data_IF_130804723178
#
_entry.id   IF_130804723178
#
_cell.length_a   1.000
_cell.length_b   1.000
_cell.length_c   1.000
_cell.angle_alpha   90.00
_cell.angle_beta   90.00
_cell.angle_gamma   90.00
#
_symmetry.space_group_name_H-M   'P 1'
#
loop_
_entity.id
_entity.type
_entity.pdbx_description
1 polymer ?
#
# COMPACT_ATOMS: atom_id res chain seq x y z
N UNK A 1 -0.43 -3.82 -9.67
CA UNK A 1 -0.07 -4.15 -11.13
C UNK A 1 -0.35 -3.41 -12.18
N UNK A 2 0.65 -3.88 -13.54
CA UNK A 2 0.94 -2.70 -14.36
C UNK A 2 -0.65 -2.21 -15.27
N UNK A 3 -1.81 -3.07 -15.11
CA UNK A 3 -2.81 -3.34 -15.80
C UNK A 3 -4.10 -3.55 -14.84
N UNK A 4 -4.00 -4.00 -13.69
CA UNK A 4 -5.06 -4.64 -13.12
C UNK A 4 -5.69 -3.55 -12.15
N UNK A 5 -5.66 -2.49 -11.97
CA UNK A 5 -6.07 -1.36 -10.91
C UNK A 5 -7.06 -0.40 -11.58
N UNK A 6 -7.95 -0.35 -11.65
CA UNK A 6 -8.98 0.84 -11.81
C UNK A 6 -9.67 1.84 -10.87
N UNK A 7 -9.50 2.31 -10.54
CA UNK A 7 -10.36 3.83 -9.72
C UNK A 7 -12.10 3.03 -9.75
N UNK A 8 -12.44 3.33 -11.76
CA UNK A 8 -13.72 3.26 -11.61
C UNK A 8 -14.67 1.70 -11.42
N UNK A 9 -13.52 0.86 -12.26
CA UNK A 9 -13.87 -0.37 -11.55
C UNK A 9 -14.07 -0.89 -9.72
N UNK A 10 -13.11 -0.25 -9.40
CA UNK A 10 -13.03 -0.60 -8.08
C UNK A 10 -14.22 -0.13 -7.12
N UNK A 11 -14.44 1.52 -7.48
CA UNK A 11 -15.67 1.78 -6.57
C UNK A 11 -17.28 0.91 -7.47
N UNK A 12 -17.33 1.11 -8.56
CA UNK A 12 -18.54 -0.20 -8.95
C UNK A 12 -18.72 -1.38 -7.85
N UNK A 13 -17.30 -2.23 -8.39
CA UNK A 13 -17.38 -3.68 -6.77
C UNK A 13 -17.80 -2.67 -5.47
N UNK A 14 -16.80 -1.96 -4.83
CA UNK A 14 -17.41 -1.80 -3.61
C UNK A 14 -18.57 -1.23 -3.74
N UNK A 15 -19.72 -0.34 -4.59
CA UNK A 15 -20.84 -0.26 -4.67
C UNK A 15 -21.82 -1.48 -4.71
N UNK A 16 -21.08 -2.52 -4.63
CA UNK A 16 -21.72 -3.65 -4.96
C UNK A 16 -21.62 -4.86 -3.87
N UNK A 17 -20.93 -4.17 -2.33
CA UNK A 17 -20.51 -4.80 -1.24
C UNK A 17 -19.29 -6.02 -1.67
N UNK A 18 -18.75 -5.40 -2.52
CA UNK A 18 -17.93 -6.10 -2.84
C UNK A 18 -16.45 -5.76 -2.31
N UNK A 19 -15.94 -6.39 -1.26
CA UNK A 19 -14.51 -6.27 -0.16
C UNK A 19 -13.30 -6.64 -0.48
N UNK A 20 -12.36 -6.58 -0.98
CA UNK A 20 -11.31 -7.33 -1.53
C UNK A 20 -10.34 -7.61 0.40
N UNK A 21 -9.95 -8.93 0.21
CA UNK A 21 -9.73 -9.66 1.37
C UNK A 21 -8.36 -9.09 1.06
N UNK A 22 -7.42 -8.82 0.96
CA UNK A 22 -6.42 -8.58 0.55
C UNK A 22 -5.36 -7.79 -0.48
N UNK A 23 -4.73 -7.04 -0.25
CA UNK A 23 -3.98 -6.03 -1.18
C UNK A 23 -2.70 -6.47 -2.12
N UNK A 24 -2.52 -6.73 -2.67
CA UNK A 24 -1.16 -6.78 -3.41
C UNK A 24 -0.83 -6.14 -4.70
N UNK A 25 0.88 -5.73 -4.62
CA UNK A 25 1.55 -4.26 -5.33
C UNK A 25 1.09 -5.31 -7.02
N UNK A 26 1.18 -6.65 -6.95
CA UNK A 26 1.49 -7.43 -8.38
C UNK A 26 2.68 -6.43 -9.18
N UNK A 27 3.63 -6.14 -8.36
CA UNK A 27 4.89 -5.07 -8.93
C UNK A 27 5.91 -6.07 -9.82
N UNK A 28 5.74 -5.90 -10.94
CA UNK A 28 6.79 -6.48 -12.25
C UNK A 28 7.97 -5.74 -12.50
N UNK A 29 8.78 -5.62 -13.07
CA UNK A 29 9.60 -4.76 -13.43
C UNK A 29 9.23 -3.32 -14.13
N UNK A 30 8.27 -4.14 -15.66
CA UNK A 30 7.67 -2.97 -16.64
C UNK A 30 6.61 -2.09 -15.27
N UNK A 31 6.25 -2.82 -14.49
CA UNK A 31 5.52 -1.79 -13.73
C UNK A 31 5.92 -0.79 -12.50
N UNK A 32 7.15 -1.01 -12.25
CA UNK A 32 7.97 -0.68 -11.19
C UNK A 32 8.62 0.82 -11.72
N UNK A 33 8.66 0.92 -13.11
CA UNK A 33 8.54 2.31 -14.14
C UNK A 33 7.58 3.13 -13.75
N UNK A 34 5.72 2.56 -14.12
CA UNK A 34 5.17 3.75 -14.42
C UNK A 34 4.20 3.60 -13.65
N UNK A 35 3.84 2.21 -13.18
CA UNK A 35 2.35 2.45 -12.33
C UNK A 35 2.08 1.95 -11.19
N UNK A 36 3.44 1.44 -10.22
CA UNK A 36 3.25 0.80 -8.53
C UNK A 36 4.73 0.55 -8.41
N UNK A 37 5.10 0.93 -7.48
CA UNK A 37 6.27 1.59 -6.81
C UNK A 37 6.74 1.12 -5.45
N UNK A 38 5.31 0.70 -4.46
CA UNK A 38 5.43 -0.01 -3.45
C UNK A 38 4.45 -0.29 -2.77
N UNK A 39 4.01 -1.24 -1.61
CA UNK A 39 2.60 -1.44 -1.08
C UNK A 39 2.11 0.00 -0.45
N UNK A 40 3.34 0.71 0.27
CA UNK A 40 2.91 2.33 0.38
C UNK A 40 1.83 3.00 -0.48
N UNK A 41 2.16 3.55 -1.52
CA UNK A 41 1.66 3.24 -2.59
C UNK A 41 0.12 2.73 -2.98
N UNK A 42 0.17 1.25 -2.60
CA UNK A 42 -1.18 1.20 -2.79
C UNK A 42 -2.16 1.42 -2.15
N UNK A 43 -1.51 1.20 -0.42
CA UNK A 43 -1.85 1.05 0.75
C UNK A 43 -2.89 2.67 0.63
N UNK A 44 -2.24 3.84 -0.19
CA UNK A 44 -2.66 5.07 -0.27
C UNK A 44 -3.34 5.16 -1.66
N UNK A 45 -3.43 4.78 -2.42
CA UNK A 45 -4.90 4.46 -3.12
C UNK A 45 -6.30 3.58 -2.56
N UNK A 46 -5.50 2.58 -2.12
CA UNK A 46 -6.63 2.24 -1.28
C UNK A 46 -7.50 3.18 0.28
N UNK A 47 -6.82 4.37 0.70
CA UNK A 47 -7.27 5.01 1.47
C UNK A 47 -7.74 6.14 0.58
N UNK A 48 -7.70 6.56 -0.62
CA UNK A 48 -8.16 7.62 -1.23
C UNK A 48 -9.55 6.78 -2.01
N UNK A 49 -9.94 5.63 -1.89
CA UNK A 49 -10.81 5.04 -2.09
C UNK A 49 -12.10 4.76 -1.05
N UNK A 50 -11.89 5.13 0.13
CA UNK A 50 -12.50 5.49 1.63
C UNK A 50 -12.37 4.38 2.10
N UNK A 51 -11.02 3.80 2.26
CA UNK A 51 -11.18 2.92 3.04
C UNK A 51 -10.58 3.21 4.06
N UNK A 52 -10.33 2.84 5.75
CA UNK A 52 -9.73 3.07 6.90
C UNK A 52 -8.38 2.40 7.01
N UNK A 53 -7.38 3.01 7.74
CA UNK A 53 -6.05 2.81 7.99
C UNK A 53 -6.20 1.44 8.26
N UNK A 54 -6.66 0.82 9.29
CA UNK A 54 -6.56 -0.20 9.48
C UNK A 54 -7.27 -1.17 9.15
N UNK A 55 -8.37 -1.25 8.16
CA UNK A 55 -8.43 -1.73 7.14
C UNK A 55 -7.22 -2.21 5.98
N UNK A 56 -6.93 -1.36 6.06
CA UNK A 56 -5.78 -1.11 4.46
C UNK A 56 -4.43 -2.13 5.21
N UNK A 57 -4.49 -1.70 6.78
CA UNK A 57 -3.80 -2.26 7.44
C UNK A 57 -3.75 -4.26 7.58
N UNK A 58 -4.79 -4.47 7.77
CA UNK A 58 -5.15 -6.13 7.74
C UNK A 58 -5.26 -6.50 6.88
N UNK A 59 -5.82 -5.88 5.62
CA UNK A 59 -5.62 -6.20 3.97
C UNK A 59 -4.02 -6.54 3.67
N UNK A 60 -2.99 -6.33 4.24
CA UNK A 60 -1.42 -6.32 3.65
C UNK A 60 -1.06 -7.12 4.98
N UNK A 61 -1.55 -7.37 6.07
CA UNK A 61 -1.06 -7.87 7.07
C UNK A 61 -1.77 -9.62 7.61
N UNK A 62 -2.22 -9.65 8.09
CA UNK A 62 -3.32 -10.30 8.55
C UNK A 62 -3.83 -11.10 7.55
N UNK A 63 -4.89 -10.99 6.45
CA UNK A 63 -5.19 -11.16 6.15
C UNK A 63 -4.78 -12.26 4.79
N UNK A 64 -3.47 -11.74 4.42
CA UNK A 64 -2.72 -12.21 3.80
C UNK A 64 -2.34 -13.73 4.15
N UNK A 65 -1.76 -13.37 5.37
CA UNK A 65 -1.16 -14.24 6.41
C UNK A 65 -1.99 -15.74 6.70
N UNK A 66 -3.48 -14.95 6.79
CA UNK A 66 -4.25 -16.02 6.92
C UNK A 66 -4.79 -16.73 5.68
N UNK A 67 -4.78 -16.16 4.55
CA UNK A 67 -5.36 -16.63 3.18
C UNK A 67 -4.22 -17.84 2.83
N UNK A 68 -2.63 -18.05 3.07
CA UNK A 68 -1.87 -18.88 3.29
C UNK A 68 -1.39 -19.74 4.37
N UNK A 69 -1.94 -19.49 5.10
CA UNK A 69 -2.48 -20.41 6.63
C UNK A 69 -1.19 -20.01 7.19
N UNK A 70 -0.42 -18.89 7.43
CA UNK A 70 0.81 -18.64 8.05
C UNK A 70 0.23 -17.53 9.23
N UNK A 71 -1.02 -17.41 9.63
CA UNK A 71 -0.94 -16.61 10.68
C UNK A 71 -0.37 -16.50 12.20
N UNK A 72 -0.64 -17.53 12.63
CA UNK A 72 -0.14 -18.25 13.58
C UNK A 72 1.77 -17.51 13.69
N UNK A 73 2.23 -17.42 12.61
CA UNK A 73 3.58 -16.64 12.59
C UNK A 73 4.03 -15.43 12.36
N UNK A 74 3.04 -15.16 11.00
CA UNK A 74 3.08 -13.20 10.45
C UNK A 74 1.89 -12.57 11.03
N UNK A 75 2.02 -11.66 10.15
CA UNK A 75 0.81 -10.33 9.79
C UNK A 75 0.35 -9.75 11.11
N UNK A 76 0.97 -10.12 12.25
CA UNK A 76 0.23 -9.28 13.95
C UNK A 76 1.52 -8.99 14.60
N UNK A 77 1.58 -8.17 15.22
CA UNK A 77 2.70 -7.57 16.22
C UNK A 77 2.60 -8.46 18.04
N UNK A 78 2.14 -9.48 18.25
CA UNK A 78 1.97 -10.53 19.19
C UNK A 78 3.22 -10.45 19.43
N UNK A 79 3.49 -11.06 20.46
CA UNK A 79 4.84 -11.30 20.93
C UNK A 79 5.07 -13.14 20.62
N UNK A 80 6.03 -13.21 20.39
CA UNK A 80 6.52 -14.55 20.29
C UNK A 80 6.37 -15.02 18.48
N UNK A 81 5.94 -14.03 17.60
CA UNK A 81 6.22 -14.28 16.42
C UNK A 81 6.95 -13.81 15.51
N UNK A 82 7.05 -13.80 14.36
CA UNK A 82 8.23 -13.47 13.78
C UNK A 82 8.39 -12.01 13.26
N UNK A 83 9.94 -11.23 14.14
CA UNK A 83 10.08 -9.96 13.99
C UNK A 83 10.33 -9.21 12.58
N UNK A 84 9.55 -9.48 11.66
CA UNK A 84 8.87 -8.90 10.61
C UNK A 84 8.18 -7.43 10.45
N UNK A 85 9.06 -6.11 10.65
CA UNK A 85 7.85 -5.12 10.70
C UNK A 85 8.13 -4.05 9.78
N UNK A 86 6.92 -3.73 9.53
CA UNK A 86 7.18 -1.80 9.01
C UNK A 86 6.65 -0.97 9.40
N UNK A 87 7.70 0.07 9.55
CA UNK A 87 7.70 1.40 10.09
C UNK A 87 7.28 2.20 8.85
N UNK A 88 5.69 2.54 9.42
CA UNK A 88 5.17 3.74 8.40
C UNK A 88 5.03 4.83 8.76
N UNK A 89 5.02 6.26 8.44
CA UNK A 89 4.15 7.57 8.55
C UNK A 89 3.09 7.79 7.94
N UNK A 90 2.43 8.31 8.57
CA UNK A 90 0.97 9.33 7.82
C UNK A 90 1.45 10.56 7.49
N UNK A 91 1.82 10.80 6.29
CA UNK A 91 2.51 12.52 5.83
C UNK A 91 0.99 13.29 5.33
N UNK A 92 0.90 14.26 5.64
CA UNK A 92 -0.57 14.86 5.43
C UNK A 92 0.00 15.86 4.34
N UNK A 93 -0.83 16.08 3.28
CA UNK A 93 -0.64 17.04 2.05
C UNK A 93 -1.52 16.93 1.05
N UNK A 94 -1.04 17.59 -0.02
CA UNK A 94 -1.92 17.19 -1.20
C UNK A 94 -1.21 16.20 -1.87
N UNK A 95 -1.93 15.24 -1.89
CA UNK A 95 -1.08 14.17 -2.48
C UNK A 95 -2.09 13.52 -3.53
N UNK A 96 -1.57 13.10 -5.01
CA UNK A 96 -2.16 12.65 -6.49
C UNK A 96 -1.85 11.33 -6.32
N UNK A 97 -2.37 10.49 -6.13
CA UNK A 97 -2.70 8.87 -6.61
C UNK A 97 -3.10 8.61 -8.20
N UNK A 98 -2.80 7.74 -8.93
CA UNK A 98 -3.16 7.36 -10.47
C UNK A 98 -3.53 6.03 -10.12
N UNK A 99 -4.24 5.19 -10.86
CA UNK A 99 -4.86 3.72 -11.72
C UNK A 99 -4.12 3.88 -12.74
N UNK A 100 -4.07 2.62 -13.41
CA UNK A 100 -3.48 2.26 -14.35
C UNK A 100 -3.70 2.88 -15.64
N UNK A 101 -4.77 3.73 -15.83
CA UNK A 101 -5.40 4.48 -16.64
C UNK A 101 -5.23 5.92 -16.62
N UNK A 102 -3.92 6.39 -15.56
CA UNK A 102 -3.91 7.65 -15.16
C UNK A 102 -5.00 8.36 -15.33
N UNK A 103 -6.26 7.38 -14.57
CA UNK A 103 -7.10 8.62 -13.83
C UNK A 103 -6.39 9.19 -12.43
N UNK A 104 -6.16 10.35 -12.01
CA UNK A 104 -6.03 10.90 -10.75
C UNK A 104 -6.78 10.96 -9.84
N UNK A 105 -6.41 10.54 -8.43
CA UNK A 105 -7.53 11.04 -7.05
C UNK A 105 -6.82 11.74 -6.47
N UNK A 106 -7.09 12.30 -5.94
CA UNK A 106 -7.07 13.23 -4.75
C UNK A 106 -6.77 12.68 -3.19
N UNK A 107 -5.95 12.89 -2.55
CA UNK A 107 -5.90 12.41 -1.00
C UNK A 107 -5.06 13.17 0.01
N UNK A 108 -5.53 14.07 1.08
CA UNK A 108 -4.74 14.78 2.12
C UNK A 108 -3.99 14.40 2.52
N UNK A 109 -3.74 12.88 2.88
CA UNK A 109 -2.64 11.89 3.20
C UNK A 109 -2.09 10.64 2.55
N UNK A 110 -0.85 10.14 2.42
CA UNK A 110 -0.09 9.62 2.27
C UNK A 110 0.48 8.23 3.18
N UNK A 111 0.59 7.01 2.97
CA UNK A 111 1.29 6.15 3.52
C UNK A 111 2.85 6.12 2.87
N UNK A 112 4.03 6.30 4.03
CA UNK A 112 5.26 6.69 3.66
C UNK A 112 6.24 5.74 4.46
N UNK A 113 7.10 4.95 4.07
CA UNK A 113 7.72 4.64 4.59
C UNK A 113 8.91 5.13 5.62
N UNK A 114 9.49 4.83 6.51
CA UNK A 114 10.55 5.27 7.38
C UNK A 114 11.24 4.24 7.46
N UNK A 115 11.16 2.89 7.89
CA UNK A 115 12.13 1.48 8.58
C UNK A 115 11.45 0.20 8.08
N UNK A 116 12.36 -0.65 7.83
CA UNK A 116 11.76 -2.29 8.32
C UNK A 116 12.75 -3.15 8.74
N UNK A 117 12.13 -3.90 9.73
CA UNK A 117 12.60 -4.87 10.56
C UNK A 117 12.56 -6.29 9.66
N UNK A 118 13.25 -7.16 9.27
CA UNK A 118 13.32 -8.32 8.86
C UNK A 118 14.03 -9.10 9.85
N UNK A 119 13.24 -10.14 9.90
CA UNK A 119 13.85 -11.46 11.18
C UNK A 119 14.70 -10.74 12.30
N UNK A 120 14.44 -9.42 12.78
CA UNK A 120 14.97 -8.38 13.64
C UNK A 120 15.88 -7.65 13.38
N UNK A 121 16.52 -7.58 12.12
CA UNK A 121 17.66 -6.94 11.16
C UNK A 121 16.79 -5.51 11.29
N UNK A 122 17.09 -4.57 11.33
CA UNK A 122 16.23 -3.60 10.62
C UNK A 122 17.40 -2.74 9.62
N UNK A 123 16.35 -2.18 8.50
CA UNK A 123 16.40 -1.60 7.22
C UNK A 123 16.31 -0.12 7.22
N UNK A 124 17.04 0.69 6.40
CA UNK A 124 16.34 1.89 6.40
C UNK A 124 15.55 1.51 5.12
N UNK A 125 14.39 2.94 5.09
CA UNK A 125 13.54 2.62 3.91
C UNK A 125 14.11 2.98 2.72
N UNK A 126 14.64 2.66 1.54
CA UNK A 126 14.47 3.30 -0.14
C UNK A 126 13.31 3.75 -0.04
N UNK A 127 13.41 4.83 -1.13
CA UNK A 127 11.93 5.71 -1.86
C UNK A 127 12.61 4.70 -3.19
N UNK A 128 13.04 4.06 -3.47
CA UNK A 128 13.41 3.55 -4.93
C UNK A 128 14.04 4.47 -5.76
N UNK A 129 14.62 4.16 -7.13
CA UNK A 129 15.37 4.28 -7.99
C UNK A 129 14.79 5.70 -8.52
N UNK A 130 13.47 6.06 -8.35
CA UNK A 130 13.12 7.87 -9.02
C UNK A 130 12.74 8.28 -7.90
N UNK A 131 12.20 9.60 -8.42
CA UNK A 131 11.15 10.45 -7.91
C UNK A 131 9.64 10.17 -7.86
N UNK A 132 9.49 9.85 -6.55
CA UNK A 132 7.96 9.70 -6.26
C UNK A 132 7.08 10.62 -6.92
N UNK A 133 5.98 10.34 -8.55
CA UNK A 133 4.86 10.89 -9.11
C UNK A 133 3.87 11.32 -7.88
N UNK A 134 4.01 10.82 -7.49
CA UNK A 134 2.87 10.93 -6.18
C UNK A 134 3.44 11.89 -4.84
N UNK A 135 4.58 11.93 -4.65
CA UNK A 135 4.87 12.83 -3.88
C UNK A 135 4.26 14.06 -3.66
N UNK A 136 3.97 15.16 -2.75
CA UNK A 136 3.33 16.28 -2.66
C UNK A 136 4.21 17.02 -3.65
N UNK A 137 3.91 18.32 -4.10
CA UNK A 137 4.43 18.85 -5.08
C UNK A 137 5.43 20.04 -3.87
N UNK A 138 6.74 19.79 -3.39
CA UNK A 138 7.32 20.71 -2.52
C UNK A 138 7.61 22.00 -2.42
N UNK A 139 6.93 22.39 -4.31
CA UNK A 139 7.42 24.05 -5.08
C UNK A 139 6.33 25.15 -4.83
N UNK A 140 5.10 24.25 -3.73
CA UNK A 140 4.09 25.28 -3.20
C UNK A 140 4.02 25.98 -1.81
#
# INVERSE_FOLDING_TARGET
GRSNFSFDIGDKVLDQGLIPHCISTDLTVPGRINTVHSMTEMMTRFLAMGFKLEEVINMCTINPASAIGEQDRLGTLHAGKQADLSILKIENGDWVVYDVLNNPRKIDKAVVPVACVKEGIKYAADWGPRSWGWLPDSSK
#
